data_IF_888600677211
#
_entry.id   IF_888600677211
#
_cell.length_a   1.000
_cell.length_b   1.000
_cell.length_c   1.000
_cell.angle_alpha   90.00
_cell.angle_beta   90.00
_cell.angle_gamma   90.00
#
_symmetry.space_group_name_H-M   'P 1'
#
loop_
_entity.id
_entity.type
_entity.pdbx_description
1 polymer ?
#
# COMPACT_ATOMS: atom_id res chain seq x y z
N UNK A 1 -13.90 10.33 23.23
CA UNK A 1 -13.48 10.38 21.77
C UNK A 1 -14.48 9.48 20.82
N UNK A 2 -13.54 8.77 20.89
CA UNK A 2 -14.29 7.12 19.81
C UNK A 2 -15.73 6.42 20.38
N UNK A 3 -16.34 7.06 21.55
CA UNK A 3 -17.31 6.43 22.15
C UNK A 3 -18.67 6.87 21.59
N UNK A 4 -18.89 7.98 20.37
CA UNK A 4 -19.89 8.83 20.11
C UNK A 4 -20.00 10.20 20.90
N UNK A 5 -19.07 10.46 21.11
CA UNK A 5 -18.82 11.99 22.16
C UNK A 5 -18.96 13.02 21.37
N UNK A 6 -18.59 12.55 20.12
CA UNK A 6 -18.22 13.70 18.66
C UNK A 6 -19.28 13.80 17.86
N UNK A 7 -20.71 13.27 18.38
CA UNK A 7 -21.53 12.38 17.31
C UNK A 7 -21.24 11.13 16.11
N UNK A 8 -22.09 11.22 15.82
CA UNK A 8 -21.91 10.01 14.63
C UNK A 8 -20.83 9.90 13.29
N UNK A 9 -21.07 11.36 13.10
CA UNK A 9 -20.43 11.98 11.70
C UNK A 9 -18.79 12.16 12.82
N UNK A 10 -18.48 12.85 13.55
CA UNK A 10 -17.45 13.12 14.17
C UNK A 10 -16.53 11.17 14.17
N UNK A 11 -17.49 10.35 15.02
CA UNK A 11 -16.93 8.86 15.24
C UNK A 11 -16.72 8.77 13.51
N UNK A 12 -17.17 8.28 13.13
CA UNK A 12 -16.67 7.98 11.62
C UNK A 12 -15.78 8.20 11.08
N UNK A 13 -15.98 10.13 11.18
CA UNK A 13 -14.01 10.47 10.84
C UNK A 13 -12.96 10.54 11.38
N UNK A 14 -13.44 10.08 12.77
CA UNK A 14 -12.02 9.67 13.83
C UNK A 14 -11.76 8.05 12.88
N UNK A 15 -12.62 7.28 13.28
CA UNK A 15 -12.31 5.97 12.46
C UNK A 15 -11.53 5.68 11.32
N UNK A 16 -11.96 6.71 10.29
CA UNK A 16 -11.45 6.60 8.97
C UNK A 16 -10.08 7.41 9.04
N UNK A 17 -9.63 8.45 9.58
CA UNK A 17 -8.24 8.99 10.05
C UNK A 17 -7.53 8.00 10.74
N UNK A 18 -7.84 6.69 11.25
CA UNK A 18 -7.56 5.57 11.90
C UNK A 18 -6.97 5.16 10.80
N UNK A 19 -8.05 4.79 9.95
CA UNK A 19 -7.59 3.92 8.90
C UNK A 19 -6.63 4.43 8.18
N UNK A 20 -6.33 5.53 7.65
CA UNK A 20 -5.89 6.28 6.73
C UNK A 20 -4.56 6.30 7.65
N UNK A 21 -3.98 6.63 8.85
CA UNK A 21 -3.04 6.33 10.03
C UNK A 21 -2.02 4.96 9.78
N UNK A 22 -2.75 4.40 9.59
CA UNK A 22 -2.21 2.32 9.46
C UNK A 22 -1.67 2.48 8.03
N UNK A 23 -2.23 3.00 7.41
CA UNK A 23 -2.01 3.09 5.57
C UNK A 23 -0.80 3.84 5.52
N UNK A 24 -0.92 4.60 6.33
CA UNK A 24 0.66 5.94 6.15
C UNK A 24 1.77 5.22 7.51
N UNK A 25 1.38 4.97 8.54
CA UNK A 25 2.63 4.12 9.22
C UNK A 25 2.88 2.96 8.73
N UNK A 26 2.58 2.45 7.64
CA UNK A 26 2.74 1.22 6.75
C UNK A 26 3.50 1.92 5.64
N UNK A 27 3.31 2.85 4.97
CA UNK A 27 4.14 3.83 3.99
C UNK A 27 5.40 4.15 4.47
N UNK A 28 5.25 4.65 5.85
CA UNK A 28 6.68 5.23 6.93
C UNK A 28 7.33 4.18 6.86
N UNK A 29 6.76 3.66 7.53
CA UNK A 29 7.85 1.97 7.77
C UNK A 29 9.19 1.30 6.73
N UNK A 30 7.92 1.24 5.39
CA UNK A 30 8.52 1.06 4.32
C UNK A 30 9.50 2.22 4.04
N UNK A 31 9.43 3.48 3.85
CA UNK A 31 10.21 4.42 3.70
C UNK A 31 11.53 4.55 4.67
N UNK A 32 10.94 4.42 5.94
CA UNK A 32 12.36 4.23 6.78
C UNK A 32 13.01 2.68 6.56
N UNK A 33 12.61 1.88 6.39
CA UNK A 33 12.75 0.47 6.29
C UNK A 33 12.51 0.10 8.00
N UNK A 34 11.84 0.66 8.33
CA UNK A 34 11.44 -0.32 9.91
C UNK A 34 10.65 -1.50 9.59
N UNK A 35 11.25 -2.27 10.28
CA UNK A 35 10.77 -4.19 10.30
C UNK A 35 9.60 -4.08 11.33
N UNK A 36 9.71 -3.24 12.38
CA UNK A 36 8.67 -3.40 13.84
C UNK A 36 7.23 -2.38 13.22
N UNK A 37 7.12 -1.38 12.74
CA UNK A 37 6.56 -0.38 12.17
C UNK A 37 5.95 -1.31 11.18
N UNK A 38 6.36 -1.96 9.91
CA UNK A 38 6.25 -3.10 9.00
C UNK A 38 4.87 -3.81 9.85
N UNK A 39 5.63 -4.57 10.43
CA UNK A 39 5.21 -5.94 11.21
C UNK A 39 3.65 -5.64 11.99
N UNK A 40 3.60 -4.63 12.66
CA UNK A 40 2.94 -4.16 12.82
C UNK A 40 1.63 -3.42 12.38
N UNK A 41 1.84 -2.08 11.68
CA UNK A 41 0.89 -2.35 10.54
C UNK A 41 0.37 -3.61 9.63
N UNK A 42 1.16 -4.40 9.23
CA UNK A 42 1.08 -5.87 8.35
C UNK A 42 -0.18 -6.38 9.05
N UNK A 43 0.06 -6.14 10.68
CA UNK A 43 -0.86 -7.42 11.34
C UNK A 43 -2.31 -6.84 11.53
N UNK A 44 -1.74 -5.17 11.47
CA UNK A 44 -3.36 -4.63 11.73
C UNK A 44 -4.17 -4.33 10.74
N UNK A 45 -3.72 -4.02 9.37
CA UNK A 45 -4.14 -4.28 7.73
C UNK A 45 -4.82 -5.68 7.40
N UNK A 46 -5.40 -6.66 7.88
CA UNK A 46 -6.42 -7.69 8.17
C UNK A 46 -7.77 -6.90 8.47
N UNK A 47 -8.10 -6.32 9.52
CA UNK A 47 -9.42 -5.53 9.78
C UNK A 47 -9.51 -4.61 8.75
N UNK A 48 -9.04 -3.78 7.84
CA UNK A 48 -9.25 -3.29 6.77
C UNK A 48 -9.46 -3.80 5.58
N UNK A 49 -9.23 -4.81 5.16
CA UNK A 49 -9.13 -5.48 3.91
C UNK A 49 -10.33 -6.25 4.59
N UNK A 50 -10.79 -6.66 5.38
CA UNK A 50 -12.21 -7.78 6.30
C UNK A 50 -13.26 -6.47 5.65
N UNK A 51 -13.12 -5.51 6.10
CA UNK A 51 -14.02 -4.27 6.64
C UNK A 51 -14.50 -3.51 5.19
N UNK A 52 -13.78 -4.40 3.77
CA UNK A 52 -13.75 -3.37 2.23
C UNK A 52 -13.97 -4.93 1.71
N UNK A 53 -14.47 -5.93 1.89
CA UNK A 53 -14.98 -7.34 1.15
C UNK A 53 -13.69 -7.96 0.26
N UNK A 54 -12.21 -7.53 1.05
CA UNK A 54 -11.24 -8.18 -0.01
C UNK A 54 -10.48 -9.21 1.14
N UNK A 55 -11.76 -10.36 1.26
CA UNK A 55 -11.31 -11.23 2.02
C UNK A 55 -10.30 -12.39 1.93
N UNK A 56 -10.07 -12.20 0.51
CA UNK A 56 -8.51 -12.79 0.04
C UNK A 56 -7.55 -12.06 0.33
N UNK A 57 -7.49 -10.88 0.55
CA UNK A 57 -5.70 -10.32 0.67
C UNK A 57 -5.99 -10.07 2.13
N UNK A 58 -6.93 -10.20 2.76
CA UNK A 58 -7.11 -10.49 4.33
C UNK A 58 -6.82 -11.27 5.18
N UNK A 59 -6.84 -12.57 4.17
CA UNK A 59 -6.23 -14.04 4.61
C UNK A 59 -4.98 -14.49 4.27
N UNK A 60 -4.56 -13.95 3.07
CA UNK A 60 -2.69 -14.10 2.56
C UNK A 60 -2.24 -13.04 3.64
N UNK A 61 -2.83 -11.67 4.00
CA UNK A 61 -2.02 -11.21 4.94
C UNK A 61 -2.08 -11.39 6.49
N UNK A 62 -3.14 -12.04 6.77
CA UNK A 62 -2.72 -12.85 8.06
C UNK A 62 -1.48 -14.21 8.11
N UNK A 63 -1.17 -15.24 6.89
CA UNK A 63 -0.79 -15.81 6.82
C UNK A 63 0.72 -15.31 6.58
N UNK A 64 0.89 -14.31 5.88
CA UNK A 64 2.10 -13.94 5.71
C UNK A 64 2.57 -12.80 7.22
N UNK A 65 1.65 -12.41 7.97
CA UNK A 65 1.97 -11.61 9.27
C UNK A 65 2.39 -13.04 10.27
N UNK A 66 2.08 -14.01 9.86
CA UNK A 66 1.82 -14.81 11.21
C UNK A 66 3.60 -15.31 10.84
N UNK A 67 3.93 -15.84 9.03
CA UNK A 67 4.90 -16.28 8.72
C UNK A 67 6.40 -15.10 9.20
N UNK A 68 6.35 -14.13 8.97
CA UNK A 68 7.27 -13.20 9.28
C UNK A 68 7.56 -12.76 11.20
N UNK A 69 6.39 -13.44 11.77
CA UNK A 69 6.32 -13.55 13.10
C UNK A 69 7.36 -14.55 13.58
N UNK A 70 7.21 -15.57 12.66
CA UNK A 70 7.95 -16.78 13.12
C UNK A 70 9.31 -17.28 12.15
N UNK A 71 9.68 -16.08 11.51
CA UNK A 71 10.61 -15.82 10.46
C UNK A 71 12.43 -16.33 10.91
N UNK A 72 12.89 -16.07 11.68
CA UNK A 72 13.57 -16.93 12.69
C UNK A 72 13.87 -18.24 12.54
N UNK A 73 12.46 -18.93 13.29
CA UNK A 73 12.58 -20.45 13.55
C UNK A 73 12.65 -21.10 11.98
N UNK A 74 12.11 -20.23 11.11
CA UNK A 74 11.70 -21.32 10.02
C UNK A 74 12.61 -20.84 8.95
N UNK A 75 13.41 -19.72 9.35
CA UNK A 75 14.47 -19.07 7.85
C UNK A 75 15.51 -18.24 8.87
N UNK A 76 16.53 -18.69 9.85
CA UNK A 76 17.34 -18.10 10.36
C UNK A 76 17.89 -17.73 9.71
N UNK A 77 18.26 -15.57 10.38
CA UNK A 77 19.20 -14.48 9.45
C UNK A 77 18.55 -13.90 8.53
N UNK A 78 17.10 -14.82 8.17
CA UNK A 78 15.80 -13.68 6.92
C UNK A 78 15.68 -12.48 7.60
N UNK A 79 15.50 -12.62 8.91
CA UNK A 79 15.00 -11.06 9.98
C UNK A 79 15.92 -10.20 9.79
N UNK A 80 17.53 -10.49 9.93
CA UNK A 80 18.69 -9.47 9.81
C UNK A 80 18.40 -9.17 8.15
N UNK A 81 17.77 -9.99 7.46
CA UNK A 81 18.24 -9.70 6.24
C UNK A 81 17.02 -8.12 5.65
N UNK A 82 15.73 -8.51 6.19
CA UNK A 82 14.48 -7.53 6.52
C UNK A 82 15.21 -6.03 7.13
N UNK A 83 15.14 -6.35 8.04
CA UNK A 83 16.21 -4.97 8.69
C UNK A 83 17.29 -4.12 8.36
N UNK A 84 18.01 -5.46 7.11
CA UNK A 84 18.82 -4.28 6.66
C UNK A 84 18.43 -3.84 4.83
N UNK A 85 17.33 -4.29 4.99
CA UNK A 85 17.06 -3.15 3.88
C UNK A 85 16.01 -4.47 2.83
N UNK A 86 15.42 -5.64 2.80
CA UNK A 86 14.64 -6.25 2.06
C UNK A 86 13.29 -6.06 2.22
N UNK A 87 12.94 -5.28 2.88
CA UNK A 87 11.34 -4.68 2.74
C UNK A 87 11.10 -3.77 1.85
N UNK A 88 12.81 -2.72 1.82
CA UNK A 88 12.13 -1.64 0.97
C UNK A 88 13.12 -1.44 0.04
N UNK A 89 13.09 -1.18 -1.46
CA UNK A 89 13.86 -0.92 -2.42
C UNK A 89 14.06 0.43 -2.59
N UNK A 90 15.28 1.21 -2.49
CA UNK A 90 15.76 2.53 -2.76
C UNK A 90 16.14 2.59 -4.04
N UNK A 91 15.66 3.87 -5.09
CA UNK A 91 16.12 3.57 -6.15
C UNK A 91 17.04 4.98 -6.80
N UNK A 92 16.94 5.51 -5.33
CA UNK A 92 18.38 6.84 -5.49
C UNK A 92 18.67 6.99 -4.06
N UNK A 93 19.36 7.71 -3.81
CA UNK A 93 20.37 7.85 -2.15
C UNK A 93 19.26 8.97 -1.50
N UNK A 94 18.35 9.07 -2.39
CA UNK A 94 17.77 10.64 -1.88
C UNK A 94 16.61 9.89 -0.55
N UNK A 95 16.80 10.43 0.46
CA UNK A 95 15.60 9.96 1.81
C UNK A 95 14.24 10.12 1.36
N UNK A 96 13.83 9.09 2.07
CA UNK A 96 12.52 8.63 1.69
C UNK A 96 11.92 8.63 0.34
N UNK A 97 12.77 7.93 -0.33
CA UNK A 97 12.51 7.53 -2.03
C UNK A 97 12.47 5.84 -1.88
N UNK A 98 12.15 5.32 -1.13
CA UNK A 98 11.94 4.24 -0.53
C UNK A 98 10.71 3.43 -0.79
N UNK A 99 10.05 2.33 -1.28
CA UNK A 99 9.07 1.63 -1.99
C UNK A 99 9.34 -0.14 -2.13
N UNK A 100 8.31 -0.52 -1.70
CA UNK A 100 8.25 -1.65 -2.24
C UNK A 100 8.82 -2.27 -3.33
N UNK A 101 9.44 -3.45 -2.24
CA UNK A 101 10.04 -4.43 -3.62
C UNK A 101 9.45 -4.75 -4.94
N UNK A 102 8.07 -5.47 -4.41
CA UNK A 102 7.25 -5.62 -5.63
C UNK A 102 6.76 -4.41 -6.64
N UNK A 103 6.46 -3.40 -6.15
CA UNK A 103 6.09 -2.17 -6.73
C UNK A 103 7.35 -1.33 -7.60
N UNK A 104 8.21 -2.20 -7.03
CA UNK A 104 9.60 -1.83 -7.51
C UNK A 104 10.15 -2.12 -8.92
N UNK A 105 9.86 -3.87 -8.82
CA UNK A 105 9.46 -5.01 -9.91
C UNK A 105 8.70 -4.26 -11.07
N UNK A 106 7.18 -3.67 -10.56
CA UNK A 106 6.58 -3.27 -11.91
C UNK A 106 6.74 -2.52 -12.55
N UNK A 107 6.76 -0.88 -11.57
CA UNK A 107 7.44 0.16 -12.18
C UNK A 107 8.73 0.12 -13.11
N UNK A 108 9.36 -0.81 -12.62
CA UNK A 108 11.04 -0.66 -13.64
C UNK A 108 11.06 -1.90 -14.91
N UNK A 109 11.31 -3.16 -14.34
CA UNK A 109 11.71 -4.98 -14.93
C UNK A 109 10.32 -4.48 -15.67
N UNK A 110 8.92 -4.55 -15.05
CA UNK A 110 7.81 -5.41 -16.04
C UNK A 110 6.97 -4.13 -17.08
N UNK A 111 7.33 -2.97 -16.38
CA UNK A 111 7.08 -1.52 -17.03
C UNK A 111 7.75 -1.78 -18.11
N UNK A 112 9.11 -2.15 -18.13
CA UNK A 112 9.79 -1.86 -19.48
C UNK A 112 9.53 -3.40 -20.43
N UNK A 113 9.52 -4.67 -20.34
CA UNK A 113 9.05 -5.72 -20.85
C UNK A 113 7.60 -5.17 -21.50
N UNK A 114 6.51 -4.94 -20.80
CA UNK A 114 5.23 -4.64 -21.01
C UNK A 114 5.03 -2.92 -22.44
N UNK A 115 6.14 -2.78 -22.25
CA UNK A 115 6.52 -1.55 -23.35
C UNK A 115 6.75 -1.81 -24.73
N UNK A 116 5.78 -1.22 -25.77
CA UNK A 116 5.84 -0.82 -27.55
C UNK A 116 7.15 -0.20 -27.70
N UNK A 117 7.81 -0.46 -28.17
CA UNK A 117 8.96 0.15 -28.77
C UNK A 117 8.51 1.80 -29.69
N UNK A 118 9.16 2.89 -29.01
CA UNK A 118 9.21 4.21 -29.04
C UNK A 118 7.82 4.97 -29.52
N UNK A 119 6.64 4.17 -29.25
CA UNK A 119 5.52 5.11 -29.58
C UNK A 119 4.52 5.61 -28.34
N UNK A 120 4.90 5.04 -27.55
CA UNK A 120 4.34 5.68 -26.25
C UNK A 120 3.10 5.36 -25.99
N UNK A 121 2.52 4.37 -26.43
CA UNK A 121 1.21 3.77 -26.51
C UNK A 121 1.33 2.77 -26.11
N UNK A 122 0.46 1.83 -24.57
CA UNK A 122 0.55 1.04 -24.01
C UNK A 122 0.25 -0.10 -24.41
N UNK A 123 0.76 -1.46 -25.00
CA UNK A 123 0.79 -2.58 -25.59
C UNK A 123 0.77 -3.08 -24.74
N UNK A 124 -0.70 -3.43 -23.23
CA UNK A 124 -0.23 -4.09 -22.03
C UNK A 124 -0.03 -6.20 -22.67
N UNK A 125 0.60 -6.19 -21.28
CA UNK A 125 0.40 -7.44 -21.06
C UNK A 125 1.40 -8.48 -22.34
N UNK A 126 1.34 -9.92 -22.67
CA UNK A 126 2.07 -10.62 -23.75
C UNK A 126 2.45 -9.89 -24.83
N UNK A 127 1.18 -9.53 -25.19
CA UNK A 127 1.17 -8.84 -26.77
C UNK A 127 2.75 -7.67 -26.91
N UNK A 128 2.26 -6.94 -25.66
CA UNK A 128 3.68 -5.94 -25.67
C UNK A 128 4.97 -6.73 -25.68
N UNK A 129 5.25 -7.84 -25.12
CA UNK A 129 6.52 -8.45 -25.09
C UNK A 129 6.74 -9.06 -26.32
N UNK A 130 5.45 -9.84 -26.96
CA UNK A 130 5.62 -10.12 -28.06
C UNK A 130 5.92 -9.24 -29.51
N UNK A 131 5.10 -8.56 -29.35
CA UNK A 131 5.04 -7.30 -30.19
C UNK A 131 6.52 -6.55 -30.77
N UNK A 132 7.49 -6.37 -29.77
CA UNK A 132 8.43 -5.25 -29.63
C UNK A 132 9.82 -6.57 -29.48
N UNK A 133 10.82 -6.38 -30.86
CA UNK A 133 11.60 -7.35 -30.91
C UNK A 133 12.16 -7.27 -29.75
N UNK A 134 12.88 -6.18 -29.53
CA UNK A 134 14.03 -6.18 -28.73
C UNK A 134 13.23 -6.77 -27.00
N UNK A 135 12.32 -6.70 -26.69
CA UNK A 135 11.48 -7.00 -25.63
C UNK A 135 11.00 -8.52 -25.30
N UNK A 136 10.92 -9.10 -26.93
CA UNK A 136 10.65 -10.32 -27.21
C UNK A 136 12.09 -11.05 -27.14
N UNK A 137 13.10 -10.73 -27.93
CA UNK A 137 14.68 -11.09 -28.22
C UNK A 137 15.25 -11.02 -26.62
N UNK A 138 15.02 -10.10 -26.01
CA UNK A 138 15.94 -9.95 -24.30
C UNK A 138 14.54 -10.96 -23.54
N UNK A 139 13.44 -11.13 -23.76
CA UNK A 139 12.71 -12.30 -22.45
C UNK A 139 13.08 -13.45 -23.16
N UNK A 140 13.72 -13.63 -24.13
CA UNK A 140 13.92 -15.17 -24.53
C UNK A 140 15.12 -15.36 -24.33
N UNK A 141 16.09 -14.44 -24.80
CA UNK A 141 17.46 -14.33 -24.65
C UNK A 141 17.56 -14.40 -23.17
N UNK A 142 17.14 -13.53 -21.90
CA UNK A 142 17.58 -13.57 -20.98
C UNK A 142 16.36 -14.58 -20.24
N UNK A 143 15.87 -15.52 -20.98
CA UNK A 143 15.05 -16.49 -20.17
C UNK A 143 15.84 -17.81 -19.48
N UNK A 144 17.21 -18.21 -20.07
CA UNK A 144 17.90 -18.94 -19.55
C UNK A 144 18.92 -17.92 -18.02
N UNK A 145 19.45 -16.92 -18.64
CA UNK A 145 19.51 -15.84 -17.65
C UNK A 145 18.95 -15.48 -16.59
N UNK A 146 17.44 -15.55 -16.87
CA UNK A 146 16.60 -15.40 -15.96
C UNK A 146 16.58 -16.55 -14.93
N UNK A 147 16.20 -17.92 -15.41
CA UNK A 147 16.41 -19.12 -14.60
C UNK A 147 17.36 -19.22 -14.12
N UNK A 148 18.90 -18.67 -14.29
CA UNK A 148 20.34 -18.28 -13.62
C UNK A 148 20.30 -17.39 -12.56
N UNK A 149 19.25 -16.24 -12.73
CA UNK A 149 19.13 -14.83 -11.78
C UNK A 149 18.43 -15.41 -11.23
N UNK A 150 17.75 -16.27 -10.78
CA UNK A 150 16.79 -16.91 -9.97
C UNK A 150 17.68 -17.89 -8.93
N UNK A 151 18.42 -18.43 -9.58
CA UNK A 151 19.48 -19.51 -9.39
C UNK A 151 20.97 -18.47 -8.87
N UNK A 152 20.98 -16.94 -9.18
CA UNK A 152 21.95 -16.82 -8.52
C UNK A 152 21.38 -15.93 -7.51
N UNK A 153 20.11 -15.67 -7.62
CA UNK A 153 20.36 -14.46 -5.97
C UNK A 153 19.76 -15.99 -5.28
N UNK A 154 19.39 -16.93 -5.66
CA UNK A 154 19.23 -18.15 -4.77
C UNK A 154 20.79 -18.43 -4.03
N UNK A 155 22.00 -18.18 -4.53
CA UNK A 155 23.34 -18.40 -4.22
C UNK A 155 23.68 -17.09 -3.53
N UNK A 156 23.31 -15.36 -3.99
CA UNK A 156 23.98 -14.41 -3.74
C UNK A 156 22.90 -13.27 -2.95
N UNK A 157 22.70 -13.60 -1.65
CA UNK A 157 22.34 -12.99 -0.46
C UNK A 157 23.60 -12.51 -0.02
N UNK A 158 24.56 -11.75 -1.15
CA UNK A 158 26.09 -10.85 -0.60
C UNK A 158 25.98 -10.08 -1.69
N UNK A 159 25.67 -8.87 -2.28
CA UNK A 159 26.09 -7.59 -2.48
C UNK A 159 25.27 -7.64 -4.07
N UNK A 160 24.87 -6.32 -4.34
CA UNK A 160 25.75 -4.66 -4.53
C UNK A 160 26.55 -4.57 -5.50
N UNK A 161 26.42 -3.23 -6.59
CA UNK A 161 26.01 -1.74 -7.03
C UNK A 161 26.27 -1.55 -8.17
N UNK A 162 26.45 -0.27 -8.63
CA UNK A 162 25.19 0.87 -8.51
C UNK A 162 25.46 1.72 -9.60
N UNK A 163 24.41 2.47 -10.04
CA UNK A 163 24.59 3.86 -10.82
C UNK A 163 23.76 4.90 -10.84
N UNK A 164 24.07 6.16 -10.23
CA UNK A 164 23.95 7.91 -10.89
C UNK A 164 22.71 8.23 -11.03
N UNK A 165 22.10 9.29 -10.98
CA UNK A 165 21.02 9.88 -10.79
C UNK A 165 20.74 10.70 -12.11
N UNK A 166 19.46 10.94 -12.90
CA UNK A 166 18.76 11.87 -13.51
C UNK A 166 17.65 13.14 -12.68
N UNK A 167 17.86 14.50 -12.52
CA UNK A 167 17.08 15.36 -11.85
C UNK A 167 15.38 15.01 -11.95
N UNK A 168 14.91 14.70 -11.07
CA UNK A 168 13.94 14.32 -10.88
C UNK A 168 12.85 15.38 -11.83
N UNK A 169 11.68 15.06 -12.27
CA UNK A 169 10.28 15.57 -13.41
C UNK A 169 9.55 16.78 -12.49
N UNK A 170 9.76 16.54 -11.43
CA UNK A 170 8.44 17.25 -10.51
C UNK A 170 9.68 18.79 -9.99
N UNK A 171 10.21 18.61 -10.12
CA UNK A 171 11.66 19.97 -9.61
C UNK A 171 11.68 21.09 -11.08
N UNK A 172 10.43 20.76 -12.07
CA UNK A 172 10.55 21.35 -12.77
C UNK A 172 9.44 23.17 -12.33
N UNK A 173 9.65 24.28 -12.86
CA UNK A 173 9.01 25.43 -12.24
C UNK A 173 7.44 25.47 -12.90
N UNK A 174 7.46 24.54 -14.12
CA UNK A 174 5.93 24.43 -14.47
C UNK A 174 4.87 23.66 -13.69
N UNK A 175 5.31 22.59 -13.23
CA UNK A 175 5.25 21.66 -12.68
C UNK A 175 4.75 22.16 -10.81
N UNK A 176 5.46 22.63 -10.33
CA UNK A 176 5.46 23.71 -8.96
C UNK A 176 4.01 24.39 -9.39
N UNK A 177 3.90 25.76 -10.15
CA UNK A 177 3.49 26.53 -10.41
C UNK A 177 1.62 25.89 -10.25
N UNK A 178 1.84 24.43 -11.03
CA UNK A 178 0.44 24.06 -11.18
C UNK A 178 0.10 23.12 -10.31
N UNK A 179 0.94 22.65 -9.26
CA UNK A 179 1.08 22.50 -7.85
C UNK A 179 0.62 23.01 -6.95
N UNK A 180 0.96 24.43 -7.26
CA UNK A 180 0.59 24.96 -6.14
C UNK A 180 -1.21 25.94 -6.49
N UNK A 181 -1.22 25.64 -7.47
CA UNK A 181 -2.59 26.19 -7.77
C UNK A 181 -3.67 24.80 -7.91
N UNK A 182 -3.11 23.46 -7.51
CA UNK A 182 -4.04 22.74 -7.52
C UNK A 182 -4.59 22.71 -6.14
N UNK A 183 -3.23 23.02 -4.96
CA UNK A 183 -3.44 23.26 -3.48
C UNK A 183 -4.21 24.17 -2.80
N UNK A 184 -4.53 25.03 -3.62
CA UNK A 184 -5.31 26.32 -3.29
C UNK A 184 -6.62 25.95 -3.71
N UNK A 185 -6.73 25.34 -4.70
CA UNK A 185 -8.34 24.53 -5.44
C UNK A 185 -8.69 23.41 -4.30
N UNK A 186 -7.70 22.84 -3.33
CA UNK A 186 -7.84 21.70 -2.73
C UNK A 186 -8.34 22.58 -1.03
N UNK A 187 -7.77 23.61 -0.91
CA UNK A 187 -8.07 24.25 0.69
C UNK A 187 -9.02 25.02 0.50
N UNK A 188 -9.82 25.52 -0.89
CA UNK A 188 -10.78 26.38 -1.01
C UNK A 188 -12.55 25.12 -1.26
N UNK A 189 -12.13 24.04 -1.34
CA UNK A 189 -12.83 23.08 -1.33
C UNK A 189 -12.96 22.43 0.32
N UNK A 190 -11.80 22.24 1.22
CA UNK A 190 -12.02 21.95 2.44
C UNK A 190 -12.44 22.84 3.16
N UNK A 191 -12.67 24.10 2.57
CA UNK A 191 -13.12 25.49 3.62
C UNK A 191 -14.39 25.62 3.36
N UNK A 192 -14.71 24.80 2.28
CA UNK A 192 -16.81 24.97 1.54
C UNK A 192 -17.49 23.69 2.55
N UNK A 193 -16.76 22.32 3.22
CA UNK A 193 -17.09 21.08 3.51
C UNK A 193 -17.77 21.78 5.12
N UNK A 194 -18.65 21.13 5.38
CA UNK A 194 -19.25 21.03 6.69
C UNK A 194 -18.10 20.43 7.68
N UNK A 195 -18.14 20.68 9.04
CA UNK A 195 -17.14 20.64 10.01
C UNK A 195 -17.62 18.92 10.61
N UNK A 196 -17.16 17.67 10.31
CA UNK A 196 -17.70 16.48 10.95
C UNK A 196 -17.41 16.61 12.96
N UNK A 197 -16.79 17.59 13.35
CA UNK A 197 -16.37 17.94 14.85
C UNK A 197 -16.79 19.35 15.72
N UNK A 198 -17.48 19.32 14.76
CA UNK A 198 -18.80 20.87 15.18
C UNK A 198 -20.25 20.30 15.28
N UNK A 199 -20.73 19.53 14.67
CA UNK A 199 -22.06 19.07 14.53
C UNK A 199 -22.44 18.53 16.46
N UNK A 200 -23.81 18.83 16.15
CA UNK A 200 -23.94 18.02 17.92
C UNK A 200 -24.38 16.89 17.88
N UNK A 201 -24.36 16.46 19.06
CA UNK A 201 -24.29 14.43 19.21
C UNK A 201 -25.32 13.73 18.67
N UNK A 202 -26.02 14.77 18.84
CA UNK A 202 -27.30 14.18 18.64
C UNK A 202 -28.03 14.17 16.85
N UNK A 203 -27.21 14.98 16.00
CA UNK A 203 -27.08 14.46 14.17
C UNK A 203 -26.70 13.17 14.38
N UNK A 204 -27.85 12.45 12.69
CA UNK A 204 -27.29 11.50 12.75
C UNK A 204 -25.99 11.49 11.87
N UNK A 205 -25.84 10.65 11.45
CA UNK A 205 -24.41 10.66 9.85
C UNK A 205 -24.64 10.95 8.81
N UNK A 206 -23.89 12.39 8.89
CA UNK A 206 -23.92 12.94 7.78
C UNK A 206 -23.44 13.10 6.51
N UNK A 207 -23.57 13.52 4.79
CA UNK A 207 -22.30 14.00 4.23
C UNK A 207 -21.94 15.19 4.86
N UNK A 208 -20.67 15.25 4.27
CA UNK A 208 -20.00 16.82 4.47
C UNK A 208 -20.11 17.68 3.80
N UNK A 209 -20.55 17.09 2.11
CA UNK A 209 -20.27 18.01 0.96
C UNK A 209 -22.37 18.61 0.82
N UNK A 210 -22.89 17.42 1.55
CA UNK A 210 -24.44 18.01 1.10
C UNK A 210 -25.53 18.29 2.45
N UNK A 211 -24.97 17.79 3.57
CA UNK A 211 -25.52 17.65 5.19
C UNK A 211 -26.55 17.06 4.81
N UNK A 212 -26.67 16.33 4.17
CA UNK A 212 -27.90 15.17 3.91
C UNK A 212 -27.45 13.74 5.10
N UNK A 213 -28.36 13.90 5.76
CA UNK A 213 -28.32 12.24 6.63
C UNK A 213 -27.99 11.07 5.63
N UNK A 214 -28.04 10.38 6.17
CA UNK A 214 -27.12 8.79 5.33
C UNK A 214 -28.44 7.81 5.82
N UNK A 215 -28.83 6.84 5.04
CA UNK A 215 -29.82 6.15 4.66
C UNK A 215 -29.32 4.84 6.50
N UNK A 216 -30.49 4.94 7.13
CA UNK A 216 -30.01 4.12 8.61
C UNK A 216 -29.49 2.57 7.95
N UNK A 217 -29.87 1.72 6.95
CA UNK A 217 -28.78 0.80 6.35
C UNK A 217 -27.13 0.78 6.40
N UNK A 218 -26.90 1.99 5.39
CA UNK A 218 -25.50 2.02 4.98
C UNK A 218 -25.28 3.13 6.69
N UNK A 219 -25.54 3.60 7.37
CA UNK A 219 -25.47 4.52 8.54
C UNK A 219 -25.05 2.87 9.50
N UNK A 220 -25.72 1.57 9.69
CA UNK A 220 -25.29 0.96 10.83
C UNK A 220 -23.96 0.11 10.35
N UNK A 221 -24.13 0.13 8.95
CA UNK A 221 -22.72 -0.85 7.82
C UNK A 221 -21.59 0.20 8.63
N UNK A 222 -21.31 1.23 7.87
CA UNK A 222 -20.46 2.33 7.85
C UNK A 222 -19.94 2.59 9.50
N UNK A 223 -20.41 2.63 10.30
CA UNK A 223 -20.09 2.92 12.14
C UNK A 223 -19.68 1.35 12.48
N UNK A 224 -19.87 0.23 12.14
CA UNK A 224 -19.44 -1.02 12.66
C UNK A 224 -18.26 -1.66 11.68
N UNK A 225 -18.38 -0.83 10.35
CA UNK A 225 -17.32 -1.92 9.42
C UNK A 225 -15.95 -2.84 10.27
N UNK A 226 -15.00 -1.71 10.86
CA UNK A 226 -14.60 -1.93 11.62
C UNK A 226 -14.07 -3.13 12.52
N UNK A 227 -15.12 -3.18 13.17
CA UNK A 227 -15.33 -4.19 14.28
C UNK A 227 -15.98 -5.68 13.73
N UNK A 228 -16.82 -5.06 12.02
CA UNK A 228 -17.35 -6.77 12.06
C UNK A 228 -16.17 -6.73 10.86
N UNK A 229 -14.80 -6.77 10.35
CA UNK A 229 -13.90 -6.51 10.05
C UNK A 229 -12.94 -7.81 11.07
N UNK A 230 -12.64 -7.08 12.34
CA UNK A 230 -12.15 -7.49 13.57
C UNK A 230 -12.75 -8.75 13.92
N UNK A 231 -13.88 -8.65 13.97
CA UNK A 231 -14.52 -10.27 14.20
C UNK A 231 -14.50 -11.47 12.91
N UNK A 232 -14.44 -10.66 12.25
CA UNK A 232 -14.18 -11.73 10.83
C UNK A 232 -12.65 -12.16 11.06
N UNK A 233 -11.47 -11.31 11.23
CA UNK A 233 -10.51 -11.72 11.58
C UNK A 233 -10.26 -12.79 12.78
N UNK A 234 -10.97 -12.35 13.46
CA UNK A 234 -10.32 -13.76 14.79
C UNK A 234 -11.24 -14.77 14.65
N UNK A 235 -12.59 -14.46 14.02
CA UNK A 235 -13.05 -15.93 12.99
C UNK A 235 -12.11 -16.75 12.84
N UNK A 236 -11.47 -15.93 11.71
CA UNK A 236 -10.41 -17.03 10.84
C UNK A 236 -9.37 -17.12 10.99
N UNK A 237 -8.97 -16.79 11.91
CA UNK A 237 -7.72 -17.19 12.97
C UNK A 237 -8.18 -18.14 13.84
N UNK A 238 -9.05 -18.05 14.20
CA UNK A 238 -9.64 -19.28 15.38
C UNK A 238 -9.84 -20.78 14.31
N UNK A 239 -10.84 -20.18 13.54
CA UNK A 239 -11.24 -21.44 12.23
C UNK A 239 -10.20 -22.15 11.51
N UNK A 240 -8.68 -21.72 11.29
CA UNK A 240 -7.99 -22.14 10.46
C UNK A 240 -6.65 -22.05 10.83
N UNK A 241 -5.81 -21.47 11.56
CA UNK A 241 -5.09 -21.33 12.79
C UNK A 241 -5.04 -21.91 14.05
N UNK A 242 -6.10 -22.03 14.50
CA UNK A 242 -5.79 -22.94 15.90
C UNK A 242 -6.41 -24.34 15.90
N UNK A 243 -7.40 -24.53 15.03
CA UNK A 243 -8.33 -25.69 14.50
C UNK A 243 -7.96 -26.05 13.16
N UNK A 244 -6.94 -26.93 12.37
CA UNK A 244 -6.52 -27.04 11.55
C UNK A 244 -6.82 -28.68 10.86
#
# INVERSE_FOLDING_TARGET
MRNGDLGETGQFWMEYMDRVWLVLSMNNAIKMNDYEGYKAALNNMPDLFFCSDQQNYARFLIYFGYFLEHIEETHPGSEKLLRAGAISVARSEIPGNRCHTDKTIEETAMRWLKSNSGSGTYSAGICGITSNYEASQHHILTAHAKGEFVEAMWNMTSGRDEHTEKQQRDLRPREITRSEEQVQQTVDAFQSFINPFQLETSQPLTSLTSGAAMPEEVRCDVLNALKNGQSQKEQFIRDRLFNP
#
